data_IF_381130277459
#
_entry.id   IF_381130277459
#
_cell.length_a   1.000
_cell.length_b   1.000
_cell.length_c   1.000
_cell.angle_alpha   90.00
_cell.angle_beta   90.00
_cell.angle_gamma   90.00
#
_symmetry.space_group_name_H-M   'P 1'
#
loop_
_entity.id
_entity.type
_entity.pdbx_description
1 polymer ?
#
# COMPACT_ATOMS: atom_id res chain seq x y z
N UNK A 1 -2.13 17.19 -18.11
CA UNK A 1 -2.35 16.29 -16.68
C UNK A 1 -0.69 16.10 -16.25
N UNK A 2 -0.56 16.24 -15.04
CA UNK A 2 0.46 15.81 -14.74
C UNK A 2 0.53 14.08 -14.30
N UNK A 3 1.78 13.46 -15.10
CA UNK A 3 1.78 12.40 -15.45
C UNK A 3 1.60 11.73 -13.84
N UNK A 4 1.22 10.14 -13.64
CA UNK A 4 1.84 9.16 -12.37
C UNK A 4 3.07 8.86 -12.55
N UNK A 5 4.15 9.21 -11.12
CA UNK A 5 5.47 9.08 -10.71
C UNK A 5 5.82 7.75 -9.98
N UNK A 6 4.63 7.50 -9.63
CA UNK A 6 4.87 6.73 -8.35
C UNK A 6 3.76 5.33 -8.96
N UNK A 7 4.21 3.77 -8.25
CA UNK A 7 3.45 2.88 -8.16
C UNK A 7 3.35 2.02 -7.06
N UNK A 8 1.77 1.44 -6.98
CA UNK A 8 1.49 0.38 -5.66
C UNK A 8 1.21 -0.63 -6.18
N UNK A 9 1.45 -2.14 -5.32
CA UNK A 9 1.35 -3.11 -5.39
C UNK A 9 -0.24 -3.37 -4.33
N UNK A 10 -1.37 -3.72 -4.55
CA UNK A 10 -2.35 -3.66 -3.83
C UNK A 10 -2.64 -5.45 -4.30
N UNK A 11 -1.90 -6.50 -2.89
CA UNK A 11 -1.54 -7.54 -3.10
C UNK A 11 -2.45 -8.34 -2.35
N UNK A 12 -3.75 -8.91 -2.65
CA UNK A 12 -4.86 -9.83 -2.42
C UNK A 12 -4.16 -11.46 -2.49
N UNK A 13 -4.82 -12.00 -1.46
CA UNK A 13 -4.21 -13.18 -1.51
C UNK A 13 -5.68 -14.01 -1.13
N UNK A 14 -5.99 -15.27 -1.57
CA UNK A 14 -7.51 -15.64 -1.24
C UNK A 14 -7.10 -16.92 0.06
N UNK A 15 -5.76 -17.40 0.49
CA UNK A 15 -5.42 -18.48 0.87
C UNK A 15 -4.09 -18.29 2.17
N UNK A 16 -4.04 -18.38 4.07
CA UNK A 16 -5.52 -19.36 4.17
C UNK A 16 -6.48 -18.90 4.24
N UNK A 17 -6.94 -17.26 4.33
CA UNK A 17 -8.15 -16.24 4.26
C UNK A 17 -7.91 -15.40 3.46
N UNK A 18 -8.81 -14.59 2.72
CA UNK A 18 -8.89 -13.55 2.12
C UNK A 18 -7.94 -12.40 3.23
N UNK A 19 -7.15 -11.71 2.16
CA UNK A 19 -5.99 -10.42 3.02
C UNK A 19 -5.27 -10.10 2.08
N UNK A 20 -4.91 -9.13 2.53
CA UNK A 20 -4.08 -8.01 1.82
C UNK A 20 -2.70 -7.60 2.54
N UNK A 21 -2.11 -7.59 2.01
CA UNK A 21 -0.60 -7.55 2.27
C UNK A 21 -0.22 -5.80 1.97
N UNK A 22 -0.11 -5.49 3.51
CA UNK A 22 0.69 -3.81 3.76
C UNK A 22 1.90 -3.80 4.59
N UNK A 23 2.61 -2.94 4.43
CA UNK A 23 4.20 -2.97 4.76
C UNK A 23 4.19 -1.65 5.85
N UNK A 24 4.85 -1.40 7.08
CA UNK A 24 5.34 -0.15 7.45
C UNK A 24 6.54 0.03 7.06
N UNK A 25 6.28 1.28 6.26
CA UNK A 25 7.73 1.95 5.84
C UNK A 25 8.87 1.47 7.27
N UNK A 26 10.11 1.85 7.25
CA UNK A 26 11.13 2.12 7.54
C UNK A 26 11.30 3.68 8.35
N UNK A 27 11.92 3.77 9.12
CA UNK A 27 11.81 4.95 9.59
C UNK A 27 13.36 5.47 9.07
N UNK A 28 12.57 6.84 8.63
CA UNK A 28 13.49 7.71 7.56
C UNK A 28 13.66 9.02 8.27
N UNK A 29 14.74 9.77 8.31
CA UNK A 29 14.38 11.46 8.46
C UNK A 29 13.98 12.33 7.39
N UNK A 30 13.89 11.41 6.01
CA UNK A 30 13.87 12.18 4.82
C UNK A 30 12.29 11.76 3.92
N UNK A 31 11.87 10.72 4.67
CA UNK A 31 10.61 10.32 4.15
C UNK A 31 9.66 10.87 5.06
N UNK A 32 8.62 11.58 4.13
CA UNK A 32 7.51 11.68 4.96
C UNK A 32 6.23 11.24 5.14
N UNK A 33 6.18 9.86 4.74
CA UNK A 33 5.80 8.87 4.78
C UNK A 33 6.21 7.46 5.59
N UNK A 34 7.52 8.01 6.93
CA UNK A 34 8.40 6.55 7.55
C UNK A 34 7.49 6.62 8.26
N UNK A 35 7.22 5.36 8.68
CA UNK A 35 6.67 4.59 10.17
C UNK A 35 4.88 4.25 9.57
N UNK A 36 4.87 4.79 8.30
CA UNK A 36 2.85 4.26 8.21
C UNK A 36 3.08 3.00 7.29
N UNK A 37 1.62 2.72 7.63
CA UNK A 37 1.38 1.33 6.98
C UNK A 37 1.17 1.65 5.35
N UNK A 38 1.99 1.34 4.63
CA UNK A 38 1.67 1.17 3.43
C UNK A 38 0.96 0.17 2.38
N UNK A 39 0.84 0.49 0.83
CA UNK A 39 1.31 -1.09 -0.21
C UNK A 39 2.31 -1.01 -0.18
N UNK A 40 3.27 -2.05 -0.64
CA UNK A 40 4.33 -2.07 -1.38
C UNK A 40 4.24 -1.30 -2.57
N UNK A 41 5.70 -0.10 -3.31
CA UNK A 41 5.59 0.29 -4.30
C UNK A 41 6.14 1.62 -3.94
N UNK A 42 6.93 2.13 -5.07
CA UNK A 42 7.77 3.49 -4.92
C UNK A 42 7.85 4.39 -6.08
N UNK A 43 8.56 5.22 -6.94
CA UNK A 43 8.96 6.12 -7.29
C UNK A 43 9.50 5.25 -8.78
N UNK A 44 8.82 5.57 -10.41
CA UNK A 44 9.25 5.25 -11.36
C UNK A 44 10.84 5.87 -11.71
N UNK A 45 11.55 4.75 -11.72
CA UNK A 45 13.11 5.07 -12.68
C UNK A 45 13.09 5.04 -13.71
N UNK A 46 13.95 5.44 -14.25
CA UNK A 46 14.53 5.63 -15.49
C UNK A 46 14.62 4.49 -16.57
N UNK A 47 14.77 3.28 -15.91
CA UNK A 47 15.03 2.07 -16.12
C UNK A 47 13.81 1.15 -16.48
N UNK A 48 12.71 1.48 -15.30
CA UNK A 48 11.32 1.10 -15.91
C UNK A 48 10.71 1.78 -17.05
N UNK A 49 10.06 0.62 -17.73
CA UNK A 49 9.68 0.57 -19.01
C UNK A 49 8.23 1.50 -19.01
N UNK A 50 7.67 1.25 -17.58
CA UNK A 50 6.53 1.78 -17.31
C UNK A 50 5.93 1.62 -15.69
N UNK A 51 4.84 2.01 -15.17
CA UNK A 51 4.58 2.40 -13.93
C UNK A 51 4.23 0.25 -13.17
N UNK A 52 3.60 -0.48 -14.26
CA UNK A 52 3.68 -1.74 -13.96
C UNK A 52 4.70 -2.37 -13.44
N UNK A 53 6.12 -2.04 -14.46
CA UNK A 53 7.29 -2.06 -14.06
C UNK A 53 8.00 -1.97 -12.74
N UNK A 54 7.53 -0.59 -12.50
CA UNK A 54 8.07 0.16 -11.14
C UNK A 54 7.54 -1.01 -9.97
N UNK A 55 6.18 -0.74 -10.27
CA UNK A 55 5.54 -1.80 -9.07
C UNK A 55 5.72 -3.06 -8.10
N UNK A 56 6.21 -3.49 -10.02
CA UNK A 56 6.79 -5.33 -10.03
C UNK A 56 8.08 -5.70 -9.04
N UNK A 57 9.08 -4.28 -9.86
CA UNK A 57 10.30 -4.62 -8.81
C UNK A 57 10.14 -3.90 -7.64
N UNK A 58 9.88 -2.81 -7.46
CA UNK A 58 9.31 -2.25 -5.86
C UNK A 58 9.00 -3.22 -5.04
N UNK A 59 7.78 -4.18 -5.67
CA UNK A 59 7.30 -5.38 -4.69
C UNK A 59 8.40 -6.66 -4.65
N UNK A 60 9.28 -6.45 -5.29
CA UNK A 60 10.34 -7.84 -5.05
C UNK A 60 11.59 -6.99 -4.18
N UNK A 61 11.80 -5.84 -4.48
CA UNK A 61 12.59 -5.11 -3.64
C UNK A 61 12.65 -5.11 -2.42
N UNK A 62 11.44 -4.69 -2.00
CA UNK A 62 10.88 -4.39 -0.77
C UNK A 62 10.42 -5.96 0.43
N UNK A 63 9.30 -6.53 -0.47
CA UNK A 63 8.85 -8.01 0.67
C UNK A 63 9.36 -9.30 -0.74
N UNK A 64 10.58 -9.05 -1.58
CA UNK A 64 10.75 -10.52 -2.07
C UNK A 64 9.71 -11.02 -2.57
N UNK A 65 8.15 -10.63 -3.30
CA UNK A 65 7.80 -10.90 -3.96
C UNK A 65 7.44 -11.14 -5.80
N UNK A 66 7.87 -11.67 -6.36
CA UNK A 66 7.73 -11.68 -7.73
C UNK A 66 6.13 -12.13 -7.99
N UNK A 67 5.82 -10.27 -8.42
CA UNK A 67 4.29 -10.34 -9.59
C UNK A 67 4.80 -10.67 -10.87
N UNK A 68 3.62 -11.06 -11.32
CA UNK A 68 3.89 -11.19 -12.55
C UNK A 68 2.45 -10.87 -13.72
N UNK A 69 2.72 -9.70 -15.12
CA UNK A 69 1.27 -9.45 -15.36
C UNK A 69 0.15 -10.00 -15.34
N UNK A 70 0.19 -11.65 -15.44
CA UNK A 70 -0.87 -12.58 -15.48
C UNK A 70 -1.64 -13.12 -14.21
N UNK A 71 -1.31 -12.27 -12.95
CA UNK A 71 -1.66 -12.08 -11.97
C UNK A 71 -2.05 -10.31 -11.54
N UNK A 72 -2.47 -9.46 -12.61
CA UNK A 72 -2.78 -8.74 -12.33
C UNK A 72 -4.34 -8.87 -13.08
N UNK A 73 -5.19 -8.25 -12.15
CA UNK A 73 -6.56 -8.38 -11.96
C UNK A 73 -7.08 -6.87 -12.35
N UNK A 74 -6.48 -6.03 -12.05
CA UNK A 74 -7.20 -4.37 -12.93
C UNK A 74 -6.38 -3.35 -12.66
N UNK A 75 -5.72 -2.55 -12.87
CA UNK A 75 -5.32 -1.07 -12.93
C UNK A 75 -6.38 -0.03 -12.34
N UNK A 76 -5.96 0.18 -11.28
CA UNK A 76 -6.69 1.23 -10.62
C UNK A 76 -7.35 2.94 -11.17
N UNK A 77 -8.18 3.62 -10.96
CA UNK A 77 -7.69 5.19 -11.30
C UNK A 77 -6.92 5.80 -10.70
N UNK A 78 -5.47 6.49 -11.17
CA UNK A 78 -4.51 7.11 -10.60
C UNK A 78 -5.28 7.72 -9.40
N UNK A 79 -4.29 8.29 -8.61
CA UNK A 79 -5.10 8.86 -7.11
C UNK A 79 -3.81 9.74 -6.68
N UNK A 80 -4.03 10.75 -6.06
CA UNK A 80 -2.97 11.79 -5.32
C UNK A 80 -2.48 11.34 -3.83
N UNK A 81 -1.75 11.66 -3.41
CA UNK A 81 -1.33 11.16 -2.17
C UNK A 81 -0.69 12.90 -1.18
N UNK A 82 0.06 13.08 -0.83
CA UNK A 82 0.64 13.84 0.22
C UNK A 82 0.06 15.60 -0.12
N UNK A 83 -0.65 15.92 -0.41
CA UNK A 83 -1.68 17.17 -0.44
C UNK A 83 -1.79 17.48 0.67
N UNK A 84 -1.86 17.29 1.60
CA UNK A 84 -1.73 18.10 3.25
C UNK A 84 0.14 18.44 3.61
N UNK A 85 0.60 17.74 2.64
CA UNK A 85 2.18 17.34 3.58
C UNK A 85 3.14 18.32 2.32
N UNK A 86 2.59 19.48 1.62
CA UNK A 86 2.90 20.32 0.48
C UNK A 86 3.57 19.27 -0.29
N UNK A 87 3.60 18.22 -0.72
CA UNK A 87 4.34 17.14 -1.31
C UNK A 87 3.44 16.39 -2.08
N UNK A 88 3.13 16.48 -3.28
CA UNK A 88 2.20 16.29 -4.02
C UNK A 88 2.82 15.13 -5.17
N UNK A 89 2.15 13.61 -5.10
CA UNK A 89 2.16 12.90 -5.96
C UNK A 89 1.23 11.96 -6.28
N UNK A 90 1.24 11.87 -7.26
CA UNK A 90 0.42 11.28 -8.12
C UNK A 90 0.93 9.92 -8.29
N UNK A 91 -0.07 9.15 -7.79
CA UNK A 91 0.22 7.15 -7.78
C UNK A 91 -0.90 6.15 -8.19
N UNK A 92 -0.42 5.42 -9.07
CA UNK A 92 -0.86 4.59 -9.98
C UNK A 92 -0.70 2.58 -9.55
N UNK A 93 -2.16 2.58 -8.75
CA UNK A 93 -2.62 1.57 -7.70
C UNK A 93 -2.97 0.36 -9.07
N UNK A 94 -1.79 -0.49 -8.43
CA UNK A 94 -2.61 -1.95 -9.58
C UNK A 94 -2.96 -3.07 -8.09
N UNK A 95 -4.23 -3.86 -8.69
CA UNK A 95 -4.69 -5.25 -7.64
C UNK A 95 -4.15 -6.19 -8.40
N UNK A 96 -3.63 -7.11 -7.67
CA UNK A 96 -3.00 -8.18 -7.89
C UNK A 96 -3.95 -9.53 -7.07
N UNK A 97 -4.12 -10.55 -7.73
CA UNK A 97 -4.74 -11.46 -7.03
C UNK A 97 -3.80 -12.97 -6.86
N UNK A 98 -3.35 -13.37 -5.22
CA UNK A 98 -2.43 -14.21 -5.76
C UNK A 98 -3.75 -15.67 -5.10
N UNK A 99 -3.35 -17.17 -5.29
CA UNK A 99 -4.20 -17.97 -4.53
C UNK A 99 -3.52 -18.05 -3.19
N UNK A 100 -2.37 -17.64 -2.89
CA UNK A 100 -1.87 -18.21 -1.73
C UNK A 100 -0.87 -17.23 -1.15
N UNK A 101 -0.68 -16.80 0.16
CA UNK A 101 0.20 -16.09 0.87
C UNK A 101 1.95 -16.55 0.06
N UNK A 102 2.60 -16.22 -0.47
CA UNK A 102 3.88 -16.04 -0.52
C UNK A 102 4.70 -15.88 0.26
N UNK A 103 5.53 -16.42 0.86
CA UNK A 103 6.60 -16.55 1.98
C UNK A 103 7.38 -14.73 1.50
N UNK A 104 7.49 -14.02 2.18
CA UNK A 104 8.43 -12.50 2.57
C UNK A 104 9.70 -12.83 3.07
N UNK A 105 10.50 -11.87 2.27
CA UNK A 105 11.51 -11.94 2.16
C UNK A 105 11.56 -9.91 2.67
N UNK A 106 11.85 -9.51 3.42
CA UNK A 106 11.50 -8.05 3.69
C UNK A 106 12.72 -7.06 3.68
N UNK A 107 12.75 -6.45 2.91
CA UNK A 107 14.52 -5.62 3.30
C UNK A 107 14.10 -4.58 4.08
N UNK A 108 15.04 -5.22 5.14
CA UNK A 108 15.17 -4.37 6.83
C UNK A 108 15.36 -2.31 6.53
N UNK A 109 15.76 -2.38 5.39
CA UNK A 109 16.51 -0.58 5.19
C UNK A 109 14.93 -0.32 4.46
N UNK A 110 13.74 -0.44 4.35
CA UNK A 110 12.88 0.21 3.60
C UNK A 110 11.70 -0.83 4.39
N UNK A 111 11.38 -1.90 5.48
CA UNK A 111 10.15 -2.39 5.74
C UNK A 111 10.47 -2.84 7.31
N UNK A 112 10.43 -1.97 8.10
CA UNK A 112 10.29 -2.01 9.87
C UNK A 112 9.25 -3.46 9.52
N UNK A 113 8.33 -3.57 9.36
CA UNK A 113 7.46 -5.01 9.24
C UNK A 113 6.33 -5.14 8.58
N UNK A 114 6.05 -6.33 7.93
CA UNK A 114 4.70 -6.21 7.40
C UNK A 114 4.01 -7.27 7.68
N UNK A 115 2.28 -7.32 7.17
CA UNK A 115 1.30 -7.78 7.98
C UNK A 115 0.40 -8.30 6.57
N UNK A 116 -0.34 -9.49 6.64
CA UNK A 116 -1.48 -9.52 6.01
C UNK A 116 -2.60 -9.55 6.78
N UNK A 117 -3.50 -8.24 6.34
CA UNK A 117 -4.28 -7.46 6.52
C UNK A 117 -5.60 -8.43 6.43
N UNK A 118 -6.38 -9.37 7.16
CA UNK A 118 -7.59 -10.13 7.14
C UNK A 118 -8.64 -8.74 6.55
N UNK A 119 -9.01 -9.50 5.49
CA UNK A 119 -10.25 -8.84 4.27
C UNK A 119 -11.31 -8.48 5.39
N UNK A 120 -11.79 -10.02 6.09
CA UNK A 120 -12.93 -9.38 7.40
C UNK A 120 -13.21 -8.93 8.72
N UNK A 121 -11.64 -8.63 8.71
CA UNK A 121 -11.10 -7.66 9.84
C UNK A 121 -11.43 -6.13 9.79
N UNK A 122 -10.54 -5.54 8.31
CA UNK A 122 -11.09 -4.25 7.96
C UNK A 122 -12.83 -4.04 7.44
N UNK A 123 -13.76 -5.25 7.06
CA UNK A 123 -14.70 -5.06 7.02
C UNK A 123 -15.53 -4.99 8.17
N UNK A 124 -15.01 -4.92 9.19
CA UNK A 124 -15.61 -4.97 10.57
C UNK A 124 -15.65 -3.19 11.11
N UNK A 125 -16.65 -2.82 11.16
CA UNK A 125 -16.52 -1.42 11.48
C UNK A 125 -16.48 -0.50 12.63
N UNK A 126 -16.73 -1.82 13.38
CA UNK A 126 -16.84 -1.57 14.72
C UNK A 126 -15.18 -1.52 15.25
N UNK A 127 -14.19 -1.85 14.31
CA UNK A 127 -12.71 -2.02 14.57
C UNK A 127 -12.17 -0.59 14.06
N UNK A 128 -12.50 0.41 13.45
CA UNK A 128 -12.51 1.44 12.69
C UNK A 128 -12.50 2.97 13.90
N UNK A 129 -11.29 3.91 13.23
CA UNK A 129 -11.66 5.16 14.80
C UNK A 129 -10.88 6.21 14.34
N UNK A 130 -11.47 7.11 14.31
CA UNK A 130 -11.45 8.37 14.06
C UNK A 130 -10.07 8.72 14.88
N UNK A 131 -8.86 9.42 13.99
CA UNK A 131 -7.65 9.73 14.91
C UNK A 131 -6.95 10.93 14.28
N UNK A 132 -6.23 12.01 14.97
CA UNK A 132 -6.00 12.97 14.86
C UNK A 132 -4.37 12.44 13.97
N UNK A 133 -4.03 12.76 12.67
CA UNK A 133 -3.02 12.70 12.16
C UNK A 133 -2.58 13.71 11.90
N UNK A 134 -3.22 14.48 11.77
CA UNK A 134 -2.60 15.72 11.02
C UNK A 134 -3.28 17.15 12.11
N UNK A 135 -2.56 17.75 12.40
CA UNK A 135 -3.18 18.87 14.08
C UNK A 135 -4.48 19.62 12.99
N UNK A 136 -5.72 19.60 13.81
CA UNK A 136 -6.69 19.83 13.77
C UNK A 136 -7.59 18.69 12.75
N UNK A 137 -6.90 17.73 11.98
CA UNK A 137 -7.73 16.98 11.09
C UNK A 137 -7.96 15.65 11.50
N UNK A 138 -9.06 15.26 11.62
CA UNK A 138 -9.27 13.43 12.19
C UNK A 138 -9.24 12.47 10.39
N UNK A 139 -8.89 11.55 10.77
CA UNK A 139 -9.00 11.02 9.73
C UNK A 139 -9.83 8.97 10.17
N UNK A 140 -10.45 8.56 9.31
CA UNK A 140 -10.56 7.12 9.42
C UNK A 140 -9.29 6.35 9.60
N UNK A 141 -9.66 5.32 10.58
CA UNK A 141 -8.08 4.60 10.44
C UNK A 141 -8.50 3.20 11.28
N UNK A 142 -7.56 2.28 10.66
CA UNK A 142 -7.75 1.25 11.49
C UNK A 142 -6.47 0.45 11.67
N UNK A 143 -6.33 0.08 13.16
CA UNK A 143 -5.65 -0.04 14.21
C UNK A 143 -4.65 -1.05 13.94
N UNK A 144 -3.65 -1.23 13.59
CA UNK A 144 -2.35 -2.12 13.55
C UNK A 144 -1.12 -2.13 14.34
N UNK A 145 -1.34 -3.36 14.92
CA UNK A 145 -0.17 -2.80 15.97
C UNK A 145 -0.50 -2.48 17.23
N UNK A 146 0.82 -1.86 16.62
CA UNK A 146 1.22 -0.23 17.49
C UNK A 146 0.76 0.72 16.79
N UNK A 147 0.34 0.87 16.09
CA UNK A 147 0.05 2.13 15.23
C UNK A 147 -1.24 1.92 14.30
N UNK A 148 -1.53 3.17 13.42
CA UNK A 148 -2.58 3.32 12.62
C UNK A 148 -2.32 2.69 11.07
N UNK A 149 -3.44 2.12 10.62
CA UNK A 149 -3.67 2.36 8.80
C UNK A 149 -4.51 3.44 8.39
N UNK A 150 -4.15 4.16 7.69
CA UNK A 150 -5.14 5.73 7.42
C UNK A 150 -4.75 6.18 6.40
N UNK A 151 -5.20 7.21 5.79
CA UNK A 151 -5.67 8.05 4.67
C UNK A 151 -5.54 7.38 3.38
N UNK A 152 -3.93 7.39 2.55
CA UNK A 152 -4.46 6.62 1.21
C UNK A 152 -4.22 5.14 1.13
N UNK A 153 -3.69 4.60 1.49
CA UNK A 153 -3.89 3.12 1.84
C UNK A 153 -5.58 2.57 2.30
N UNK A 154 -5.92 3.27 3.36
CA UNK A 154 -7.34 3.32 3.69
C UNK A 154 -8.40 3.50 2.79
N UNK A 155 -8.08 4.65 2.02
CA UNK A 155 -9.22 4.75 1.36
C UNK A 155 -9.32 3.81 0.07
N UNK A 156 -8.10 3.29 -0.48
CA UNK A 156 -8.05 1.97 -1.45
C UNK A 156 -8.42 0.89 -1.05
N UNK A 157 -8.18 0.54 0.21
CA UNK A 157 -9.08 -0.49 0.72
C UNK A 157 -10.42 -0.61 1.20
N UNK A 158 -10.89 0.79 1.43
CA UNK A 158 -12.62 1.17 1.51
C UNK A 158 -12.88 1.19 -0.15
N UNK A 159 -12.21 1.41 -1.16
CA UNK A 159 -12.48 1.29 -2.26
C UNK A 159 -12.41 -0.15 -3.16
N UNK A 160 -11.57 -0.64 -2.97
CA UNK A 160 -11.64 -2.23 -3.44
C UNK A 160 -12.46 -2.81 -3.07
N UNK A 161 -13.40 -2.96 -2.08
CA UNK A 161 -13.85 -3.46 -0.89
C UNK A 161 -15.31 -3.17 -1.64
N UNK A 162 -15.56 -1.87 -1.29
CA UNK A 162 -16.85 -1.19 -1.83
C UNK A 162 -17.44 -1.56 -3.45
N UNK A 163 -16.56 -2.72 -4.21
CA UNK A 163 -16.57 -2.73 -5.60
C UNK A 163 -17.36 -3.75 -5.71
#
# INVERSE_FOLDING_TARGET
MQKPSAAVAIIKSLTPEKSFLVIRRAIHPNDPWSGHFSFPGGRKEDTDRDLLETCIRETREEVGITLSENKLQTTLPVTTVGKNLNFEIIVQPFLFELSKQPPLILNPHEVQKSCWLKERDFLDQTRHQEIEMIPGTMFPAFPLGDYFLWGFTYKILRFILEM
#
